data_IF_194606115206
#
_entry.id   IF_194606115206
#
_cell.length_a   1.000
_cell.length_b   1.000
_cell.length_c   1.000
_cell.angle_alpha   90.00
_cell.angle_beta   90.00
_cell.angle_gamma   90.00
#
_symmetry.space_group_name_H-M   'P 1'
#
loop_
_entity.id
_entity.type
_entity.pdbx_description
1 polymer ?
#
# COMPACT_ATOMS: atom_id res chain seq x y z
N UNK A 1 -31.12 -8.99 -10.14
CA UNK A 1 -29.83 -9.73 -10.26
C UNK A 1 -28.92 -8.67 -10.28
N UNK A 2 -28.33 -8.14 -9.06
CA UNK A 2 -27.31 -6.97 -9.77
C UNK A 2 -25.94 -7.15 -10.07
N UNK A 3 -25.93 -7.12 -11.71
CA UNK A 3 -24.53 -7.29 -12.58
C UNK A 3 -23.59 -6.23 -11.29
N UNK A 4 -22.69 -7.10 -10.78
CA UNK A 4 -21.65 -6.97 -10.42
C UNK A 4 -20.51 -6.36 -11.60
N UNK A 5 -20.13 -5.01 -11.45
CA UNK A 5 -19.56 -4.43 -12.49
C UNK A 5 -17.82 -5.19 -12.65
N UNK A 6 -17.25 -5.11 -13.57
CA UNK A 6 -16.13 -5.72 -13.88
C UNK A 6 -14.86 -5.16 -12.99
N UNK A 7 -15.26 -4.12 -12.47
CA UNK A 7 -14.39 -3.77 -11.19
C UNK A 7 -14.38 -4.17 -9.74
N UNK A 8 -16.03 -4.51 -9.75
CA UNK A 8 -16.46 -5.62 -8.51
C UNK A 8 -15.80 -6.89 -8.37
N UNK A 9 -15.89 -7.19 -9.61
CA UNK A 9 -14.73 -8.98 -9.84
C UNK A 9 -13.58 -8.53 -9.21
N UNK A 10 -13.27 -7.89 -10.07
CA UNK A 10 -11.19 -7.46 -10.31
C UNK A 10 -11.06 -7.31 -8.24
N UNK A 11 -11.79 -6.35 -7.64
CA UNK A 11 -11.71 -5.86 -6.19
C UNK A 11 -11.47 -7.25 -5.44
N UNK A 12 -12.88 -8.09 -5.85
CA UNK A 12 -13.14 -9.58 -4.89
C UNK A 12 -11.93 -10.31 -5.60
N UNK A 13 -11.35 -10.63 -6.65
CA UNK A 13 -10.25 -11.03 -6.42
C UNK A 13 -9.24 -10.72 -6.16
N UNK A 14 -8.38 -9.52 -5.90
CA UNK A 14 -7.61 -9.22 -5.10
C UNK A 14 -7.70 -9.16 -3.94
N UNK A 15 -9.01 -9.20 -3.26
CA UNK A 15 -8.64 -9.22 -1.76
C UNK A 15 -8.76 -10.60 -1.22
N UNK A 16 -9.32 -11.43 -2.14
CA UNK A 16 -9.39 -12.92 -1.73
C UNK A 16 -7.85 -13.45 -2.02
N UNK A 17 -6.95 -12.59 -2.52
CA UNK A 17 -5.45 -12.98 -2.17
C UNK A 17 -4.72 -12.20 -1.78
N UNK A 18 -5.03 -11.13 -1.27
CA UNK A 18 -4.62 -10.51 0.05
C UNK A 18 -4.87 -11.13 1.19
N UNK A 19 -6.44 -11.90 1.27
CA UNK A 19 -6.94 -12.36 2.60
C UNK A 19 -5.81 -13.58 2.91
N UNK A 20 -4.88 -14.37 2.19
CA UNK A 20 -3.86 -15.56 2.18
C UNK A 20 -2.66 -15.05 3.00
N UNK A 21 -2.24 -13.93 3.18
CA UNK A 21 -1.42 -13.19 3.62
C UNK A 21 -1.21 -12.00 4.58
N UNK A 22 -2.93 -11.01 4.12
CA UNK A 22 -2.51 -9.95 5.05
C UNK A 22 -4.27 -9.72 5.64
N UNK A 23 -4.01 -8.78 6.82
CA UNK A 23 -5.21 -8.54 7.64
C UNK A 23 -6.26 -7.51 6.46
N UNK A 24 -6.77 -7.99 6.12
CA UNK A 24 -7.67 -6.91 4.80
C UNK A 24 -8.74 -6.47 5.44
N UNK A 25 -9.25 -5.41 5.84
CA UNK A 25 -10.25 -4.16 5.68
C UNK A 25 -11.14 -3.56 4.49
N UNK A 26 -12.38 -3.71 4.56
CA UNK A 26 -12.98 -3.48 3.87
C UNK A 26 -13.34 -1.79 4.27
N UNK A 27 -13.51 -0.71 3.47
CA UNK A 27 -13.33 0.56 3.79
C UNK A 27 -15.05 0.83 2.90
N UNK A 28 -15.54 1.69 3.72
CA UNK A 28 -16.38 2.59 3.35
C UNK A 28 -16.71 3.76 3.16
N UNK A 29 -15.27 4.80 2.68
CA UNK A 29 -15.06 6.23 2.80
C UNK A 29 -15.97 6.87 1.97
N UNK A 30 -16.24 8.16 2.19
CA UNK A 30 -17.66 8.49 1.65
C UNK A 30 -16.83 9.66 0.83
N UNK A 31 -15.56 10.53 1.25
CA UNK A 31 -15.04 11.42 0.83
C UNK A 31 -14.07 10.66 0.01
N UNK A 32 -13.12 9.79 -0.22
CA UNK A 32 -12.40 9.06 -1.59
C UNK A 32 -13.08 7.34 -1.70
N UNK A 33 -12.79 7.09 -3.00
CA UNK A 33 -13.03 6.00 -3.65
C UNK A 33 -12.27 4.76 -2.80
N UNK A 34 -11.71 4.61 -1.44
CA UNK A 34 -11.02 3.44 -1.05
C UNK A 34 -12.14 2.41 -0.55
N UNK A 35 -11.68 1.67 -1.24
CA UNK A 35 -12.74 0.50 -0.96
C UNK A 35 -12.45 -0.37 -0.36
N UNK A 36 -10.72 -0.20 0.09
CA UNK A 36 -10.16 -1.56 1.31
C UNK A 36 -8.81 -1.13 1.53
N UNK A 37 -8.70 -1.25 3.13
CA UNK A 37 -6.82 -1.82 3.53
C UNK A 37 -6.79 -2.77 3.60
N UNK A 38 -5.13 -3.25 3.34
CA UNK A 38 -4.49 -4.56 3.46
C UNK A 38 -3.08 -4.60 4.33
N UNK A 39 -2.62 -4.91 5.05
CA UNK A 39 -1.49 -4.82 6.54
C UNK A 39 -0.92 -6.28 6.33
N UNK A 40 -0.10 -5.81 5.80
CA UNK A 40 1.34 -7.35 6.38
C UNK A 40 1.95 -7.11 7.46
N UNK A 41 2.69 -7.95 8.09
CA UNK A 41 3.52 -7.53 8.84
C UNK A 41 4.73 -8.90 8.83
N UNK A 42 6.02 -8.71 8.96
CA UNK A 42 7.04 -10.45 9.19
C UNK A 42 7.96 -9.82 9.53
N UNK A 43 8.09 -9.94 10.76
CA UNK A 43 9.18 -10.38 11.75
C UNK A 43 10.24 -11.07 11.76
N UNK A 44 11.34 -11.20 11.13
CA UNK A 44 12.56 -12.10 10.62
C UNK A 44 14.16 -12.09 11.98
N UNK A 45 14.14 -12.89 12.91
CA UNK A 45 15.19 -12.80 13.89
C UNK A 45 16.06 -14.46 13.29
N UNK A 46 17.32 -13.83 13.29
CA UNK A 46 18.42 -15.17 13.28
C UNK A 46 19.51 -14.80 14.13
N UNK A 47 19.02 -16.00 15.23
CA UNK A 47 19.94 -16.15 16.47
C UNK A 47 21.47 -16.92 16.23
N UNK A 48 22.93 -16.95 16.73
CA UNK A 48 23.12 -17.31 17.10
C UNK A 48 23.86 -17.88 18.44
N UNK A 49 23.75 -19.41 18.63
CA UNK A 49 24.65 -19.76 19.83
C UNK A 49 23.95 -19.36 21.33
N UNK A 50 23.05 -18.34 21.26
CA UNK A 50 21.60 -17.99 22.58
C UNK A 50 20.87 -16.86 22.00
N UNK A 51 19.67 -17.52 22.70
CA UNK A 51 19.01 -15.62 22.60
C UNK A 51 19.13 -14.63 22.93
N UNK A 52 20.58 -14.62 23.59
CA UNK A 52 21.32 -13.09 24.18
C UNK A 52 21.91 -12.72 22.91
N UNK A 53 22.47 -13.24 21.74
CA UNK A 53 22.96 -13.15 20.46
C UNK A 53 22.07 -13.41 19.43
N UNK A 54 21.47 -12.06 19.16
CA UNK A 54 20.84 -12.26 18.02
C UNK A 54 21.76 -10.97 16.71
N UNK A 55 21.93 -12.16 15.51
CA UNK A 55 22.58 -11.51 14.66
C UNK A 55 21.93 -10.49 14.07
N UNK A 56 20.72 -10.06 13.71
CA UNK A 56 20.05 -9.66 13.26
C UNK A 56 18.33 -9.71 13.46
N UNK A 57 17.85 -8.83 13.68
CA UNK A 57 16.34 -8.76 12.89
C UNK A 57 16.23 -7.86 12.11
N UNK A 58 14.94 -8.30 11.01
CA UNK A 58 14.30 -7.44 9.81
C UNK A 58 13.04 -7.41 10.27
N UNK A 59 12.35 -5.96 10.26
CA UNK A 59 11.16 -6.25 10.14
C UNK A 59 10.34 -5.83 8.58
N UNK A 60 9.85 -6.08 8.17
CA UNK A 60 9.11 -5.86 6.85
C UNK A 60 7.49 -5.38 7.03
N UNK A 61 6.71 -4.28 6.56
CA UNK A 61 5.62 -4.15 6.30
C UNK A 61 5.54 -3.61 5.07
N UNK A 62 3.78 -4.04 5.43
CA UNK A 62 3.46 -3.21 4.07
C UNK A 62 2.18 -2.96 4.05
N UNK A 63 1.59 -1.47 3.64
CA UNK A 63 0.08 -1.12 3.71
C UNK A 63 -0.41 -0.68 2.73
N UNK A 64 -1.42 -1.44 2.22
CA UNK A 64 -2.17 -1.72 1.00
C UNK A 64 -3.29 -0.68 1.01
N UNK A 65 -3.66 0.07 -0.15
CA UNK A 65 -4.90 1.21 0.10
C UNK A 65 -5.15 0.68 -1.82
N UNK A 66 -6.48 0.45 -1.60
CA UNK A 66 -7.08 -0.04 -2.75
C UNK A 66 -8.05 0.89 -3.33
N UNK A 67 -8.57 1.75 -4.23
CA UNK A 67 -9.04 2.84 -4.63
C UNK A 67 -9.98 2.28 -5.64
N UNK A 68 -11.51 2.25 -5.97
CA UNK A 68 -12.08 2.18 -7.03
C UNK A 68 -12.83 3.28 -7.47
N UNK A 69 -13.15 3.32 -8.97
CA UNK A 69 -13.48 4.87 -9.19
C UNK A 69 -13.52 4.34 -11.17
N UNK A 70 -14.31 5.17 -11.71
CA UNK A 70 -14.79 5.05 -12.74
C UNK A 70 -14.06 6.31 -13.91
N UNK A 71 -13.75 7.32 -13.25
CA UNK A 71 -12.85 7.93 -13.88
C UNK A 71 -11.84 8.24 -13.19
N UNK A 72 -10.47 7.97 -13.30
CA UNK A 72 -9.05 8.25 -12.21
C UNK A 72 -8.48 9.72 -12.75
N UNK A 73 -9.20 10.65 -12.00
CA UNK A 73 -8.90 12.26 -12.42
C UNK A 73 -7.40 12.61 -11.76
N UNK A 74 -6.78 13.53 -11.98
CA UNK A 74 -5.56 13.95 -11.85
C UNK A 74 -5.67 14.67 -10.12
N UNK A 75 -6.86 15.34 -10.16
CA UNK A 75 -7.30 15.54 -8.66
C UNK A 75 -7.44 14.35 -7.43
N UNK A 76 -7.72 13.90 -8.19
CA UNK A 76 -8.47 12.45 -7.06
C UNK A 76 -7.06 11.53 -7.02
N UNK A 77 -6.28 11.32 -8.26
CA UNK A 77 -5.47 10.30 -7.39
C UNK A 77 -3.93 11.31 -6.36
N UNK A 78 -3.93 12.36 -7.07
CA UNK A 78 -3.40 13.42 -5.66
C UNK A 78 -4.06 13.08 -4.39
N UNK A 79 -4.93 13.51 -4.21
CA UNK A 79 -5.80 13.27 -2.67
C UNK A 79 -5.45 11.18 -2.16
N UNK A 80 -5.80 10.63 -2.79
CA UNK A 80 -5.82 9.07 -2.68
C UNK A 80 -4.60 8.51 -2.43
N UNK A 81 -3.27 9.40 -3.19
CA UNK A 81 -1.63 9.35 -3.01
C UNK A 81 -1.30 9.82 -1.59
N UNK A 82 -2.16 11.08 -1.26
CA UNK A 82 -1.68 11.46 -0.16
C UNK A 82 -2.29 11.20 1.31
N UNK A 83 -3.61 11.10 0.94
CA UNK A 83 -4.40 10.06 2.25
C UNK A 83 -3.34 8.79 2.60
N UNK A 84 -3.11 7.92 1.30
CA UNK A 84 -2.39 6.62 1.80
C UNK A 84 -1.17 6.69 2.39
N UNK A 85 -0.08 8.03 1.63
CA UNK A 85 0.91 8.66 2.39
C UNK A 85 1.04 8.36 3.99
N UNK A 86 -0.11 9.68 3.95
CA UNK A 86 -0.43 10.20 5.50
C UNK A 86 -0.72 8.59 6.19
N UNK A 87 -1.70 8.32 6.25
CA UNK A 87 -2.31 7.05 6.96
C UNK A 87 -1.24 5.89 7.00
N UNK A 88 -0.76 5.79 5.88
CA UNK A 88 0.84 4.38 5.83
C UNK A 88 1.71 5.16 6.61
N UNK A 89 2.02 6.37 6.30
CA UNK A 89 3.13 7.19 7.68
C UNK A 89 2.97 6.72 9.63
N UNK A 90 1.78 6.76 9.40
CA UNK A 90 1.57 6.82 10.73
C UNK A 90 1.70 5.76 11.28
N UNK A 91 1.31 4.81 10.91
CA UNK A 91 1.69 3.47 11.61
C UNK A 91 3.20 2.86 11.04
N UNK A 92 3.71 2.97 10.15
CA UNK A 92 5.08 2.83 10.07
C UNK A 92 5.85 3.45 11.42
N UNK A 93 6.42 2.44 12.18
CA UNK A 93 7.40 2.53 13.38
C UNK A 93 9.03 2.35 12.82
N UNK A 94 9.61 3.59 12.84
CA UNK A 94 11.34 2.68 12.17
C UNK A 94 12.06 2.78 13.62
N UNK A 95 11.94 1.93 14.11
CA UNK A 95 13.10 1.04 15.19
C UNK A 95 14.15 0.55 15.01
N UNK A 96 14.84 0.45 15.62
CA UNK A 96 16.06 -0.43 15.69
C UNK A 96 15.86 -2.57 14.97
N UNK A 97 16.19 -2.67 14.14
CA UNK A 97 15.31 -3.86 13.27
C UNK A 97 14.79 -3.40 12.20
N UNK A 98 13.46 -2.60 12.10
CA UNK A 98 13.37 -1.89 11.00
C UNK A 98 14.10 -2.09 9.85
N UNK A 99 13.56 -3.06 8.72
CA UNK A 99 14.73 -2.99 7.35
C UNK A 99 13.79 -2.09 6.30
N UNK A 100 12.46 -2.16 6.12
CA UNK A 100 11.67 -1.64 5.05
C UNK A 100 10.27 -1.37 5.87
N UNK A 101 9.40 -0.41 5.24
CA UNK A 101 7.52 -0.49 4.75
C UNK A 101 7.25 0.31 3.64
N UNK A 102 6.36 -0.72 2.95
CA UNK A 102 6.09 -0.38 1.79
C UNK A 102 4.44 0.62 2.11
N UNK A 103 4.20 1.69 1.45
CA UNK A 103 3.22 1.83 1.39
C UNK A 103 2.60 1.84 0.22
N UNK A 104 1.84 0.55 -0.15
CA UNK A 104 1.54 0.18 -1.67
C UNK A 104 -0.45 1.07 -2.13
N UNK A 105 -0.48 1.49 -3.42
CA UNK A 105 -1.95 1.85 -3.83
C UNK A 105 -2.11 1.33 -4.72
N UNK A 106 -3.64 0.84 -4.99
CA UNK A 106 -3.86 0.00 -5.66
C UNK A 106 -5.30 1.01 -6.71
N UNK A 107 -5.21 1.30 -7.77
CA UNK A 107 -6.36 2.24 -8.55
C UNK A 107 -6.51 1.05 -9.48
N UNK A 108 -7.98 1.09 -9.27
CA UNK A 108 -8.74 0.13 -10.36
C UNK A 108 -9.76 1.24 -11.22
N UNK A 109 -9.64 1.20 -12.32
CA UNK A 109 -10.38 2.47 -13.19
C UNK A 109 -10.59 1.90 -14.05
N UNK A 110 -11.82 2.42 -15.29
CA UNK A 110 -12.00 2.33 -16.82
C UNK A 110 -11.40 3.23 -17.46
N UNK A 111 -11.35 4.69 -16.95
CA UNK A 111 -11.08 5.51 -17.97
C UNK A 111 -10.00 6.78 -17.08
N UNK A 112 -9.22 6.85 -17.97
CA UNK A 112 -8.06 7.86 -17.38
C UNK A 112 -7.08 8.58 -18.09
N UNK A 113 -6.87 10.36 -18.15
CA UNK A 113 -6.41 10.89 -19.05
C UNK A 113 -5.31 10.77 -19.21
N UNK A 114 -4.21 11.23 -20.14
CA UNK A 114 -2.68 11.10 -20.66
C UNK A 114 -2.01 11.67 -19.78
N UNK A 115 -2.51 13.01 -18.99
CA UNK A 115 -1.68 13.75 -17.98
C UNK A 115 -1.91 13.26 -17.01
N UNK A 116 -2.63 12.47 -16.36
CA UNK A 116 -3.23 11.68 -15.27
C UNK A 116 -2.27 10.60 -14.92
N UNK A 117 -2.08 9.73 -16.21
CA UNK A 117 -1.41 8.19 -16.60
C UNK A 117 0.28 9.27 -16.44
N UNK A 118 0.58 10.39 -16.55
CA UNK A 118 1.94 11.13 -16.92
C UNK A 118 2.47 11.43 -15.90
N UNK A 119 1.67 11.75 -14.58
CA UNK A 119 1.73 12.27 -13.46
C UNK A 119 1.62 10.82 -12.42
N UNK A 120 1.57 9.82 -12.99
CA UNK A 120 1.16 8.50 -11.78
C UNK A 120 2.80 8.14 -12.23
N UNK A 121 3.18 8.12 -13.14
CA UNK A 121 4.75 7.34 -13.71
C UNK A 121 5.78 8.64 -13.55
N UNK A 122 5.20 9.40 -13.17
CA UNK A 122 6.55 10.80 -12.44
C UNK A 122 6.29 10.42 -10.87
N UNK A 123 5.72 9.66 -10.42
CA UNK A 123 5.48 9.84 -8.67
C UNK A 123 6.47 9.04 -8.34
N UNK A 124 7.38 9.62 -7.66
CA UNK A 124 8.54 8.75 -6.80
C UNK A 124 8.37 9.31 -5.55
N UNK A 125 8.26 8.56 -4.69
CA UNK A 125 8.27 8.68 -3.04
C UNK A 125 8.87 7.87 -2.64
N UNK A 126 10.04 8.07 -1.68
CA UNK A 126 10.86 7.59 -0.89
C UNK A 126 11.07 7.77 0.31
N UNK A 127 11.50 7.54 1.67
CA UNK A 127 11.87 7.67 2.84
C UNK A 127 12.92 7.04 3.92
N UNK A 128 13.90 7.84 3.80
CA UNK A 128 14.96 7.12 4.66
C UNK A 128 14.77 7.55 6.35
N UNK A 129 14.55 6.16 7.19
CA UNK A 129 14.81 6.82 8.59
C UNK A 129 15.84 6.69 9.19
N UNK A 130 16.36 7.72 9.97
CA UNK A 130 18.07 8.41 10.56
C UNK A 130 19.11 7.85 9.53
N UNK A 131 18.95 8.34 8.11
CA UNK A 131 19.89 7.95 7.09
C UNK A 131 20.13 6.22 6.84
N UNK A 132 19.51 5.56 7.01
CA UNK A 132 18.81 4.21 6.40
C UNK A 132 19.25 3.50 7.64
N UNK A 133 19.71 4.33 8.76
CA UNK A 133 20.22 2.99 10.01
C UNK A 133 18.63 2.45 10.60
N UNK A 134 17.63 2.84 10.28
CA UNK A 134 16.29 2.48 10.70
C UNK A 134 15.38 2.06 9.73
N UNK A 135 16.42 1.40 8.70
CA UNK A 135 15.40 1.10 7.22
C UNK A 135 15.06 2.51 6.32
N UNK A 136 13.83 2.17 5.40
CA UNK A 136 13.52 3.40 4.44
C UNK A 136 11.89 2.49 4.47
N UNK A 137 10.92 3.44 3.55
CA UNK A 137 10.10 3.37 2.80
C UNK A 137 9.84 3.70 1.58
N UNK A 138 9.25 2.82 1.16
CA UNK A 138 9.21 3.02 -0.84
C UNK A 138 7.67 3.07 -1.11
N UNK A 139 7.08 4.06 -1.44
CA UNK A 139 5.67 4.24 -1.90
C UNK A 139 5.51 3.61 -3.64
N UNK A 140 4.69 2.98 -3.64
CA UNK A 140 4.46 1.90 -4.48
C UNK A 140 2.91 2.37 -5.07
N UNK A 141 2.65 2.47 -7.03
CA UNK A 141 1.65 2.69 -6.90
C UNK A 141 1.34 1.62 -8.30
N UNK A 142 0.17 0.98 -7.91
CA UNK A 142 -0.43 -0.07 -9.10
C UNK A 142 -1.66 0.64 -9.75
N UNK A 143 -2.08 0.40 -11.21
CA UNK A 143 -2.83 0.74 -12.22
C UNK A 143 -3.44 -0.30 -13.10
N UNK A 144 -5.06 -0.52 -12.08
CA UNK A 144 -5.42 -1.75 -13.06
C UNK A 144 -6.75 -1.07 -14.08
N UNK A 145 -6.32 -0.96 -15.25
CA UNK A 145 -7.66 -0.64 -16.10
C UNK A 145 -8.64 -1.53 -16.69
N UNK A 146 -9.88 -1.37 -16.59
CA UNK A 146 -11.05 -2.36 -16.58
C UNK A 146 -12.16 -2.01 -17.56
#
# INVERSE_FOLDING_TARGET
>A
MLLCSDKDNIIDKILKSYEVYYDVEKCENKSLPLVATCEFHVHNEKYVLSKKAQLWSSDANEYVYIFKTDTLTKNMFVQCRDYAYDEGMKVINPKPGHMYSYITTIFVYDTCDKETENLIKKCKISKNFKFSFHGWMDFHIACINT
#
